data_IF_515858204273
#
_entry.id   IF_515858204273
#
_cell.length_a   1.000
_cell.length_b   1.000
_cell.length_c   1.000
_cell.angle_alpha   90.00
_cell.angle_beta   90.00
_cell.angle_gamma   90.00
#
_symmetry.space_group_name_H-M   'P 1'
#
loop_
_entity.id
_entity.type
_entity.pdbx_description
1 polymer ?
#
# COMPACT_ATOMS: atom_id res chain seq x y z
N UNK A 1 -6.47 7.64 -14.60
CA UNK A 1 -6.16 6.71 -15.73
C UNK A 1 -4.78 6.88 -15.17
N UNK A 2 -4.19 5.67 -14.35
CA UNK A 2 -2.54 6.00 -14.10
C UNK A 2 -2.33 5.17 -15.26
N UNK A 3 -0.63 5.92 -15.61
CA UNK A 3 0.05 5.64 -16.99
C UNK A 3 0.49 3.80 -16.68
N UNK A 4 -0.66 2.56 -16.80
CA UNK A 4 -0.06 1.20 -16.52
C UNK A 4 1.61 1.36 -17.04
N UNK A 5 2.15 2.20 -17.85
CA UNK A 5 3.45 1.64 -18.19
C UNK A 5 4.53 2.01 -17.22
N UNK A 6 4.36 2.77 -16.76
CA UNK A 6 5.58 3.98 -15.24
C UNK A 6 5.20 2.70 -14.15
N UNK A 7 4.18 1.74 -14.10
CA UNK A 7 4.02 1.00 -12.83
C UNK A 7 4.66 -0.57 -13.37
N UNK A 8 4.56 -0.88 -14.40
CA UNK A 8 5.11 -1.76 -14.62
C UNK A 8 6.54 -2.47 -14.59
N UNK A 9 7.69 -1.15 -14.22
CA UNK A 9 8.79 -1.33 -13.84
C UNK A 9 9.45 -1.69 -12.72
N UNK A 10 7.97 -1.61 -11.73
CA UNK A 10 7.88 -1.74 -10.22
C UNK A 10 7.50 -2.70 -9.68
N UNK A 11 8.52 -4.04 -9.26
CA UNK A 11 8.39 -4.95 -8.61
C UNK A 11 7.37 -5.07 -8.03
N UNK A 12 7.23 -3.74 -7.01
CA UNK A 12 6.29 -3.53 -5.35
C UNK A 12 4.93 -2.75 -5.77
N UNK A 13 4.53 -3.03 -6.58
CA UNK A 13 3.34 -1.94 -7.32
C UNK A 13 2.30 -2.29 -6.63
N UNK A 14 1.66 -3.46 -6.58
CA UNK A 14 0.86 -4.28 -5.53
C UNK A 14 0.32 -3.59 -4.23
N UNK A 15 2.29 -3.74 -3.86
CA UNK A 15 1.81 -3.37 -2.26
C UNK A 15 1.69 -1.69 -1.94
N UNK A 16 2.26 -0.80 -3.18
CA UNK A 16 2.18 0.75 -2.90
C UNK A 16 0.87 0.78 -3.01
N UNK A 17 0.16 0.13 -4.39
CA UNK A 17 -1.26 0.85 -4.22
C UNK A 17 -2.23 0.26 -3.25
N UNK A 18 -1.93 -1.06 -2.84
CA UNK A 18 -2.61 -1.85 -1.39
C UNK A 18 -2.40 -0.57 -0.05
N UNK A 19 -1.22 -0.40 -0.12
CA UNK A 19 -1.38 0.74 1.18
C UNK A 19 -2.53 2.25 0.82
N UNK A 20 -2.22 2.79 -0.46
CA UNK A 20 -3.28 4.05 -1.13
C UNK A 20 -4.32 3.72 -0.84
N UNK A 21 -4.87 2.73 -1.35
CA UNK A 21 -6.32 2.30 -1.09
C UNK A 21 -6.81 2.20 -0.07
N UNK A 22 -5.98 1.32 0.84
CA UNK A 22 -6.05 1.41 2.77
C UNK A 22 -6.23 3.02 3.05
N UNK A 23 -4.98 3.54 2.60
CA UNK A 23 -5.50 5.16 3.00
C UNK A 23 -6.51 5.92 3.16
N UNK A 24 -7.00 5.44 1.69
CA UNK A 24 -8.44 6.16 1.32
C UNK A 24 -9.29 5.39 1.56
N UNK A 25 -9.47 4.18 2.21
CA UNK A 25 -10.37 3.85 2.78
C UNK A 25 -10.59 4.29 4.15
N UNK A 26 -9.67 4.60 5.04
CA UNK A 26 -9.40 4.95 5.80
C UNK A 26 -9.85 6.64 6.44
N UNK A 27 -9.41 7.27 5.31
CA UNK A 27 -10.12 9.08 4.91
C UNK A 27 -11.58 9.24 4.91
N UNK A 28 -11.72 7.85 3.86
CA UNK A 28 -13.74 7.84 3.53
C UNK A 28 -14.18 7.53 4.77
N UNK A 29 -13.79 7.06 5.36
CA UNK A 29 -14.40 6.11 6.89
C UNK A 29 -14.01 6.86 7.71
N UNK A 30 -13.34 7.58 7.91
CA UNK A 30 -13.12 9.14 9.14
C UNK A 30 -12.29 8.48 9.96
N UNK A 31 -11.19 6.83 9.62
CA UNK A 31 -10.50 6.70 10.46
C UNK A 31 -9.47 7.80 10.83
N UNK A 32 -8.88 7.72 11.92
CA UNK A 32 -7.63 8.29 12.43
C UNK A 32 -6.59 7.59 12.40
N UNK A 33 -6.30 6.05 12.48
CA UNK A 33 -5.14 5.25 12.18
C UNK A 33 -4.97 3.91 11.86
N UNK A 34 -4.01 3.93 10.56
CA UNK A 34 -3.71 2.49 10.02
C UNK A 34 -2.76 2.00 10.38
N UNK A 35 -2.74 0.75 10.17
CA UNK A 35 -1.69 -0.12 10.42
C UNK A 35 -1.68 -0.57 9.40
N UNK A 36 -0.27 -0.28 8.30
CA UNK A 36 0.30 -1.81 7.07
C UNK A 36 1.28 -2.47 7.81
N UNK A 37 0.80 -3.65 7.69
CA UNK A 37 1.83 -4.48 8.03
C UNK A 37 2.65 -5.29 6.71
N UNK A 38 4.33 -5.21 6.85
CA UNK A 38 4.49 -5.23 5.53
C UNK A 38 5.72 -6.06 5.63
N UNK A 39 6.44 -6.76 4.31
CA UNK A 39 7.52 -7.49 4.82
C UNK A 39 8.32 -6.88 3.91
N UNK A 40 7.98 -6.12 2.96
CA UNK A 40 9.17 -4.87 2.48
C UNK A 40 9.38 -3.85 2.63
N UNK A 41 10.62 -3.36 2.79
CA UNK A 41 10.97 -2.27 3.27
C UNK A 41 10.80 -0.91 2.90
N UNK A 42 10.69 -1.13 1.74
CA UNK A 42 10.27 -0.25 0.89
C UNK A 42 9.24 1.06 0.95
N UNK A 43 7.79 0.28 1.56
CA UNK A 43 6.61 0.35 1.20
C UNK A 43 6.75 1.78 3.15
N UNK A 44 7.78 1.22 3.58
CA UNK A 44 7.61 2.44 4.58
C UNK A 44 8.85 4.24 4.25
N UNK A 45 10.23 2.81 3.83
CA UNK A 45 11.32 3.81 3.87
C UNK A 45 10.68 5.12 2.98
N UNK A 46 10.16 4.97 1.70
CA UNK A 46 9.69 5.97 0.48
C UNK A 46 8.91 6.73 1.53
N UNK A 47 7.67 6.16 2.34
CA UNK A 47 6.57 7.64 3.18
C UNK A 47 7.73 8.18 4.04
N UNK A 48 8.87 7.79 4.77
CA UNK A 48 9.85 8.57 5.87
C UNK A 48 10.81 8.82 5.39
N UNK A 49 10.95 8.43 3.88
CA UNK A 49 12.31 9.45 3.27
C UNK A 49 13.08 8.96 3.51
N UNK A 50 13.50 7.67 4.37
CA UNK A 50 14.54 7.25 4.15
C UNK A 50 15.16 6.93 2.98
N UNK A 51 14.29 6.35 1.98
CA UNK A 51 14.34 6.03 0.44
C UNK A 51 14.05 7.06 -0.44
N UNK A 52 15.14 7.51 -1.35
CA UNK A 52 15.12 8.75 -2.69
C UNK A 52 14.14 7.73 -3.81
N UNK A 53 12.94 8.51 -3.79
CA UNK A 53 11.64 8.12 -4.45
C UNK A 53 12.14 8.29 -5.80
N UNK A 54 13.12 8.00 -6.34
CA UNK A 54 13.51 7.90 -7.65
C UNK A 54 12.32 8.03 -8.97
N UNK A 55 11.35 7.23 -8.91
CA UNK A 55 10.23 6.79 -9.65
C UNK A 55 9.01 7.31 -9.61
N UNK A 56 8.47 8.14 -10.64
CA UNK A 56 7.10 8.87 -10.72
C UNK A 56 6.15 8.41 -9.92
N UNK A 57 6.16 7.00 -9.50
CA UNK A 57 5.24 6.55 -8.83
C UNK A 57 5.31 6.30 -6.96
N UNK A 58 6.37 6.19 -7.23
CA UNK A 58 7.28 6.27 -5.50
C UNK A 58 7.39 7.37 -5.23
N UNK A 59 7.41 9.09 -6.39
CA UNK A 59 7.32 10.31 -5.63
C UNK A 59 5.45 10.24 -5.33
N UNK A 60 4.83 10.31 -6.22
CA UNK A 60 3.05 10.22 -6.12
C UNK A 60 2.79 9.99 -4.55
N UNK A 61 3.38 8.36 -4.55
CA UNK A 61 2.94 7.64 -3.12
C UNK A 61 3.76 8.49 -1.97
N UNK A 62 4.34 9.05 -2.19
CA UNK A 62 5.09 9.91 -0.26
C UNK A 62 4.45 10.92 -0.82
N UNK A 63 3.64 11.65 -1.33
CA UNK A 63 3.10 13.17 -1.64
C UNK A 63 1.60 13.02 -1.53
N UNK A 64 1.49 11.85 -1.71
CA UNK A 64 0.06 10.86 -1.02
C UNK A 64 -0.11 11.21 0.40
N UNK A 65 0.99 10.14 0.99
CA UNK A 65 1.04 10.34 2.25
C UNK A 65 1.29 11.46 2.95
N UNK A 66 2.26 12.02 2.47
CA UNK A 66 2.32 13.39 3.24
C UNK A 66 1.30 14.40 3.03
N UNK A 67 0.43 14.04 2.48
CA UNK A 67 -0.88 14.84 2.19
C UNK A 67 -2.01 14.09 3.33
N UNK A 68 -1.53 13.03 3.65
CA UNK A 68 -2.62 12.24 4.58
C UNK A 68 -2.02 12.63 5.91
N UNK A 69 -0.53 13.14 6.08
CA UNK A 69 0.24 13.90 7.34
C UNK A 69 -1.02 14.36 7.89
N UNK A 70 -1.15 14.33 9.44
CA UNK A 70 -2.22 14.82 10.07
C UNK A 70 -3.62 14.81 10.65
N UNK A 71 -4.01 13.95 9.43
CA UNK A 71 -5.38 13.44 8.67
C UNK A 71 -5.66 12.13 9.51
N UNK A 72 -4.35 11.45 8.61
CA UNK A 72 -4.08 9.73 9.29
C UNK A 72 -3.27 9.51 9.40
N UNK A 73 -3.37 9.12 10.87
CA UNK A 73 -1.85 8.01 11.43
C UNK A 73 -1.46 6.68 10.75
N UNK A 74 -0.75 6.78 10.00
CA UNK A 74 -0.11 5.99 9.14
C UNK A 74 1.22 5.06 10.16
N UNK A 75 1.03 3.64 10.82
CA UNK A 75 2.33 2.82 11.37
C UNK A 75 2.61 2.15 10.35
N UNK A 76 3.58 2.12 9.60
CA UNK A 76 4.75 0.65 9.42
C UNK A 76 5.29 0.19 10.06
N UNK A 77 4.50 -1.41 10.08
CA UNK A 77 5.05 -2.48 11.00
C UNK A 77 5.92 -3.68 9.99
N UNK A 78 7.10 -3.38 10.34
CA UNK A 78 7.46 -4.60 9.47
C UNK A 78 7.29 -5.94 9.63
N UNK A 79 6.83 -7.44 9.33
CA UNK A 79 7.02 -8.36 9.86
C UNK A 79 7.24 -9.18 8.62
N UNK A 80 8.10 -10.44 9.55
CA UNK A 80 9.22 -11.47 8.70
C UNK A 80 8.33 -12.34 7.87
N UNK A 81 8.29 -11.72 6.44
CA UNK A 81 7.92 -13.01 5.39
C UNK A 81 8.48 -14.32 5.94
N UNK A 82 7.44 -15.70 6.21
CA UNK A 82 7.22 -16.69 6.79
C UNK A 82 7.08 -16.68 7.98
N UNK A 83 6.05 -16.46 8.85
CA UNK A 83 5.72 -16.30 9.89
C UNK A 83 4.02 -16.81 10.12
N UNK A 84 3.26 -17.83 9.42
CA UNK A 84 1.74 -17.93 9.47
C UNK A 84 1.23 -16.39 9.66
N UNK A 85 1.45 -15.78 9.27
CA UNK A 85 0.83 -14.65 9.49
C UNK A 85 -0.58 -14.08 9.25
N UNK A 86 -1.35 -14.34 9.77
CA UNK A 86 -2.88 -14.34 9.87
C UNK A 86 -3.49 -12.82 8.83
N UNK A 87 -2.75 -11.88 8.98
CA UNK A 87 -3.26 -10.75 8.28
C UNK A 87 -2.52 -11.06 6.70
N UNK A 88 -1.32 -11.46 6.58
CA UNK A 88 -1.04 -11.63 4.81
C UNK A 88 -2.08 -12.45 4.19
N UNK A 89 -2.47 -13.75 4.93
CA UNK A 89 -3.69 -14.83 4.25
C UNK A 89 -4.53 -14.19 3.59
N UNK A 90 -4.83 -13.08 4.94
CA UNK A 90 -6.37 -11.98 4.36
C UNK A 90 -5.71 -11.33 3.87
N UNK A 91 -5.19 -10.55 3.44
CA UNK A 91 -4.60 -9.78 2.42
C UNK A 91 -4.40 -10.44 1.08
N UNK A 92 -3.69 -11.72 0.80
CA UNK A 92 -3.97 -12.07 0.10
C UNK A 92 -5.15 -13.14 -0.86
N UNK A 93 -5.63 -13.57 0.31
CA UNK A 93 -7.58 -13.69 0.03
C UNK A 93 -8.25 -12.03 -0.18
N UNK A 94 -7.83 -11.02 0.10
CA UNK A 94 -8.69 -10.26 -0.14
C UNK A 94 -8.47 -10.04 -1.14
N UNK A 95 -7.13 -9.78 -1.90
CA UNK A 95 -6.66 -9.73 -3.17
C UNK A 95 -6.95 -10.84 -4.68
N UNK A 96 -6.90 -11.97 -3.97
CA UNK A 96 -7.77 -13.10 -4.29
C UNK A 96 -9.14 -12.87 -4.69
N UNK A 97 -9.77 -12.42 -4.35
CA UNK A 97 -11.66 -12.15 -3.91
C UNK A 97 -11.40 -11.23 -4.68
N UNK A 98 -10.86 -9.99 -5.00
CA UNK A 98 -10.87 -8.99 -5.59
C UNK A 98 -10.53 -8.63 -7.14
N UNK A 99 -9.44 -9.98 -7.45
CA UNK A 99 -9.34 -10.52 -8.58
C UNK A 99 -10.33 -11.81 -9.15
N UNK A 100 -11.14 -12.13 -8.53
CA UNK A 100 -12.25 -13.22 -8.85
C UNK A 100 -13.90 -12.64 -9.04
N UNK A 101 -14.03 -11.45 -8.63
CA UNK A 101 -15.14 -10.22 -8.93
C UNK A 101 -15.21 -10.36 -10.25
N UNK A 102 -14.80 -10.47 -11.62
CA UNK A 102 -15.22 -10.66 -13.37
C UNK A 102 -15.30 -12.23 -13.66
N UNK A 103 -16.56 -13.30 -12.88
CA UNK A 103 -17.42 -13.89 -13.48
C UNK A 103 -18.72 -13.47 -13.04
N UNK A 104 -19.73 -12.71 -13.56
CA UNK A 104 -21.07 -13.04 -13.52
C UNK A 104 -21.32 -13.21 -15.31
N UNK A 105 -21.70 -14.78 -15.52
CA UNK A 105 -22.56 -15.23 -16.77
C UNK A 105 -22.30 -14.81 -17.65
#
# INVERSE_FOLDING_TARGET
LYDDKLLADMNNVAGIKAAEIAMQYCIDNQIKSLKIYHDYEGIAKWCTGEWKAKKTGTQEYKNFFDSLKGKLNVEFIKVKGHSGDEFNDLADRLAKEAFNLEVTP
#
